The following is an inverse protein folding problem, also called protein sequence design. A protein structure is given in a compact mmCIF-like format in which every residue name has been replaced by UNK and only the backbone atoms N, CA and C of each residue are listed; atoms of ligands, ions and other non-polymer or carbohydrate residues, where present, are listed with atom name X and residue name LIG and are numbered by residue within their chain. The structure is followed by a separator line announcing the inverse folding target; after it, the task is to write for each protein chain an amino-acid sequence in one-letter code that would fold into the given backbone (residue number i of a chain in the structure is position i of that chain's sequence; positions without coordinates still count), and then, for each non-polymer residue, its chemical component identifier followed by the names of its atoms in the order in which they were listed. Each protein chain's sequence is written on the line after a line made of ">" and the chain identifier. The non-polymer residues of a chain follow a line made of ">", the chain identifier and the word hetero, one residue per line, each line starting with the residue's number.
data_IF_114569257055
#
_entry.id   IF_114569257055
#
_cell.length_a   1.000
_cell.length_b   1.000
_cell.length_c   1.000
_cell.angle_alpha   90.00
_cell.angle_beta   90.00
_cell.angle_gamma   90.00
#
_symmetry.space_group_name_H-M   'P 1'
#
loop_
_entity.id
_entity.type
_entity.pdbx_description
1 polymer ?
#
# COMPACT_ATOMS: atom_id res chain seq x y z
N UNK A 1 11.93 18.45 51.83
CA UNK A 1 12.60 16.98 51.17
C UNK A 1 11.63 16.92 49.36
N UNK A 2 12.58 18.04 48.87
CA UNK A 2 14.02 17.75 48.26
C UNK A 2 14.11 16.20 47.43
N UNK A 3 13.76 16.04 45.98
CA UNK A 3 14.61 15.62 44.91
C UNK A 3 13.93 15.93 43.42
N UNK A 4 14.72 17.32 42.94
CA UNK A 4 15.20 17.18 41.85
C UNK A 4 15.48 16.21 40.68
N UNK A 5 14.87 16.53 39.77
CA UNK A 5 14.78 16.91 38.35
C UNK A 5 16.49 16.54 37.96
N UNK A 6 16.63 16.08 37.19
CA UNK A 6 17.61 15.89 36.13
C UNK A 6 17.66 14.43 34.94
N UNK A 7 17.85 14.40 33.68
CA UNK A 7 18.82 15.28 33.26
C UNK A 7 18.66 14.72 31.57
N UNK A 8 18.47 16.05 30.84
CA UNK A 8 19.48 16.08 29.15
C UNK A 8 18.73 15.49 27.92
N UNK A 9 18.21 16.11 27.24
CA UNK A 9 18.77 16.13 26.27
C UNK A 9 20.51 16.20 25.20
N UNK A 10 20.71 15.05 24.41
CA UNK A 10 21.91 15.75 23.58
C UNK A 10 21.78 14.73 22.76
N UNK A 11 21.40 16.18 21.82
CA UNK A 11 22.01 16.29 20.32
C UNK A 11 23.22 15.81 19.55
N UNK A 12 23.51 14.74 18.54
CA UNK A 12 23.94 14.86 17.26
C UNK A 12 24.16 13.57 16.63
N UNK A 13 23.57 13.13 15.79
CA UNK A 13 23.57 12.50 14.97
C UNK A 13 23.31 12.49 13.36
N UNK A 14 23.64 13.54 12.49
CA UNK A 14 22.95 13.46 11.13
C UNK A 14 23.59 12.25 10.16
N UNK A 15 22.52 11.63 9.76
CA UNK A 15 22.77 10.37 9.05
C UNK A 15 21.54 10.47 7.96
N UNK A 16 22.03 11.44 6.73
CA UNK A 16 21.45 11.55 5.82
C UNK A 16 21.88 10.13 4.89
N UNK A 17 20.93 9.63 5.04
CA UNK A 17 20.44 8.17 4.06
C UNK A 17 19.95 8.91 2.56
N UNK A 18 20.17 9.22 1.54
CA UNK A 18 19.80 9.73 0.67
C UNK A 18 19.33 8.88 -0.34
N UNK A 19 17.88 7.75 0.21
CA UNK A 19 17.62 6.56 -0.74
C UNK A 19 16.82 7.54 -1.82
N UNK A 20 17.07 7.61 -2.96
CA UNK A 20 16.91 8.11 -4.21
C UNK A 20 16.07 6.43 -4.88
N UNK A 21 14.96 6.73 -4.45
CA UNK A 21 13.87 5.74 -5.21
C UNK A 21 13.78 6.24 -6.25
N UNK A 22 13.79 5.33 -7.58
CA UNK A 22 13.03 5.61 -8.83
C UNK A 22 12.03 5.96 -8.89
N UNK A 23 11.27 7.29 -9.41
CA UNK A 23 10.02 7.42 -10.26
C UNK A 23 9.69 6.18 -11.16
N UNK A 24 8.70 5.24 -10.86
CA UNK A 24 8.21 4.55 -11.94
C UNK A 24 7.16 4.99 -12.36
N UNK A 25 7.16 5.31 -13.26
CA UNK A 25 5.69 5.66 -13.86
C UNK A 25 5.29 4.38 -15.07
N UNK A 26 4.65 4.23 -13.63
CA UNK A 26 3.64 2.65 -14.87
C UNK A 26 2.19 3.55 -14.89
N UNK A 27 1.77 3.89 -16.19
CA UNK A 27 0.69 3.89 -16.41
C UNK A 27 -0.40 2.95 -16.31
N UNK A 28 -1.40 3.32 -15.20
CA UNK A 28 -2.04 2.55 -15.00
C UNK A 28 -3.70 3.17 -15.90
N UNK A 29 -3.67 2.57 -17.25
CA UNK A 29 -4.76 3.05 -17.75
C UNK A 29 -5.84 1.97 -17.77
N UNK A 30 -6.98 1.70 -16.69
CA UNK A 30 -8.36 1.57 -17.15
C UNK A 30 -9.42 1.85 -15.89
N UNK A 31 -9.91 2.29 -16.13
CA UNK A 31 -11.47 2.47 -16.10
C UNK A 31 -12.09 2.28 -14.86
N UNK A 32 -12.55 3.03 -14.00
CA UNK A 32 -13.24 3.15 -12.88
C UNK A 32 -14.77 2.98 -14.15
N UNK A 33 -15.18 2.72 -14.09
CA UNK A 33 -16.71 2.59 -14.11
C UNK A 33 -17.34 2.27 -12.82
N UNK A 34 -18.10 3.22 -12.10
CA UNK A 34 -18.84 2.97 -11.07
C UNK A 34 -20.17 4.23 -12.19
N UNK A 35 -20.71 3.07 -12.63
CA UNK A 35 -22.21 4.40 -12.86
C UNK A 35 -23.07 3.42 -11.80
N UNK A 36 -23.78 4.71 -11.20
CA UNK A 36 -25.01 4.51 -10.27
C UNK A 36 -26.10 4.85 -11.05
N UNK A 37 -27.12 4.15 -11.02
CA UNK A 37 -28.45 4.34 -11.34
C UNK A 37 -29.11 3.52 -9.78
N UNK A 38 -29.69 4.34 -8.90
CA UNK A 38 -30.42 4.04 -8.67
C UNK A 38 -31.54 5.15 -9.15
N UNK A 39 -33.25 5.23 -9.74
CA UNK A 39 -33.99 5.51 -10.61
C UNK A 39 -34.80 4.72 -10.15
N UNK A 40 -35.88 5.56 -9.34
CA UNK A 40 -37.26 5.02 -9.31
C UNK A 40 -38.47 4.91 -10.52
N UNK A 41 -39.11 4.63 -10.37
CA UNK A 41 -40.83 4.03 -11.50
C UNK A 41 -40.33 3.83 -12.65
N UNK A 42 -41.60 2.98 -12.27
CA UNK A 42 -42.61 1.93 -13.50
C UNK A 42 -42.56 2.51 -15.05
N UNK A 43 -42.12 2.04 -16.10
CA UNK A 43 -43.13 2.34 -16.95
C UNK A 43 -42.90 1.14 -17.71
N UNK A 44 -43.53 0.16 -18.77
CA UNK A 44 -43.60 -0.57 -19.74
C UNK A 44 -42.63 0.11 -20.86
N UNK A 45 -42.23 -1.09 -21.59
CA UNK A 45 -42.12 -1.27 -23.31
C UNK A 45 -41.36 -1.66 -24.09
N UNK A 46 -41.25 -2.62 -24.80
CA UNK A 46 -40.57 -3.57 -25.70
C UNK A 46 -39.18 -2.77 -26.64
N UNK A 47 -38.68 -3.49 -27.00
CA UNK A 47 -37.36 -4.22 -28.00
C UNK A 47 -35.97 -2.93 -27.67
N UNK A 48 -34.85 -3.53 -28.16
CA UNK A 48 -34.48 -4.64 -28.87
C UNK A 48 -32.66 -5.33 -28.61
N UNK A 49 -32.37 -6.25 -27.79
CA UNK A 49 -30.73 -6.51 -27.51
C UNK A 49 -31.09 -8.01 -27.15
N UNK A 50 -30.51 -8.89 -28.51
CA UNK A 50 -29.79 -9.81 -28.28
C UNK A 50 -30.37 -11.14 -27.28
N UNK A 51 -31.60 -11.40 -26.78
CA UNK A 51 -32.06 -12.56 -26.13
C UNK A 51 -31.02 -14.05 -26.52
N UNK A 52 -29.68 -14.70 -26.06
CA UNK A 52 -29.46 -15.71 -26.33
C UNK A 52 -30.68 -16.64 -25.69
N UNK A 53 -31.48 -17.52 -27.24
CA UNK A 53 -32.42 -18.21 -26.15
C UNK A 53 -31.63 -19.50 -26.30
N UNK A 54 -31.31 -19.89 -25.64
CA UNK A 54 -30.90 -21.68 -24.90
C UNK A 54 -31.70 -22.49 -25.16
N UNK A 55 -31.64 -22.97 -26.06
CA UNK A 55 -32.59 -23.85 -25.88
C UNK A 55 -31.84 -25.89 -25.90
N UNK A 56 -32.96 -26.30 -24.55
CA UNK A 56 -32.33 -27.70 -23.89
C UNK A 56 -33.28 -28.61 -24.67
N UNK A 57 -32.23 -29.85 -25.59
CA UNK A 57 -33.15 -30.68 -25.98
C UNK A 57 -32.73 -31.64 -25.09
N UNK A 58 -33.42 -32.35 -24.68
CA UNK A 58 -33.42 -33.50 -23.90
C UNK A 58 -31.95 -35.34 -24.65
N UNK A 59 -31.78 -35.74 -23.93
CA UNK A 59 -30.34 -36.76 -24.13
C UNK A 59 -29.49 -36.19 -25.51
N UNK A 60 -29.10 -34.94 -25.40
CA UNK A 60 -27.45 -34.51 -26.26
C UNK A 60 -27.31 -33.23 -25.23
N UNK A 61 -25.79 -33.26 -24.75
CA UNK A 61 -25.07 -32.62 -24.26
C UNK A 61 -24.73 -31.42 -24.86
N UNK A 62 -25.40 -31.06 -25.61
CA UNK A 62 -24.98 -30.27 -27.15
C UNK A 62 -25.65 -28.76 -26.78
N UNK A 63 -24.86 -27.87 -26.25
CA UNK A 63 -25.10 -26.76 -25.32
C UNK A 63 -24.58 -25.26 -27.11
N UNK A 64 -25.52 -25.27 -27.96
CA UNK A 64 -24.91 -24.30 -29.17
C UNK A 64 -25.38 -22.62 -28.19
N UNK A 65 -23.86 -21.80 -28.10
CA UNK A 65 -24.45 -20.67 -27.98
C UNK A 65 -24.18 -20.58 -29.64
N UNK A 66 -24.84 -19.69 -30.11
CA UNK A 66 -25.57 -18.87 -31.32
C UNK A 66 -24.47 -18.27 -31.35
N UNK A 67 -22.96 -17.89 -31.63
CA UNK A 67 -22.02 -17.46 -31.56
C UNK A 67 -22.49 -16.69 -32.97
N UNK A 68 -22.33 -15.26 -33.12
CA UNK A 68 -22.36 -14.31 -34.23
C UNK A 68 -21.31 -14.72 -35.14
N UNK A 69 -21.17 -15.25 -36.37
CA UNK A 69 -20.10 -15.24 -37.78
C UNK A 69 -19.50 -14.05 -37.67
N UNK A 70 -18.88 -13.13 -36.93
CA UNK A 70 -18.53 -12.00 -37.72
C UNK A 70 -17.40 -12.35 -37.76
N UNK A 71 -16.76 -12.22 -39.30
CA UNK A 71 -15.51 -12.67 -39.72
C UNK A 71 -14.73 -12.03 -39.44
N UNK A 72 -13.06 -13.18 -38.78
CA UNK A 72 -12.37 -12.56 -38.88
C UNK A 72 -11.32 -13.64 -37.89
N UNK A 73 -11.64 -14.62 -38.02
CA UNK A 73 -10.64 -15.84 -37.31
C UNK A 73 -9.03 -15.43 -38.24
N UNK A 74 -8.51 -15.12 -37.14
CA UNK A 74 -6.70 -15.45 -37.91
C UNK A 74 -6.57 -16.73 -37.35
N UNK A 75 -6.33 -17.80 -38.75
CA UNK A 75 -6.33 -19.23 -38.51
C UNK A 75 -4.84 -19.13 -38.12
N UNK A 76 -4.66 -18.81 -37.22
CA UNK A 76 -3.74 -19.42 -36.51
C UNK A 76 -3.44 -20.57 -35.37
N UNK A 77 -4.40 -21.78 -35.46
CA UNK A 77 -3.88 -22.99 -35.04
C UNK A 77 -2.67 -23.41 -36.00
N UNK A 78 -1.71 -23.25 -34.90
CA UNK A 78 -0.13 -23.74 -35.54
C UNK A 78 -1.01 -25.54 -35.63
N UNK A 79 -1.02 -26.27 -36.32
CA UNK A 79 -0.88 -27.14 -36.50
C UNK A 79 0.69 -28.04 -36.15
N UNK A 80 0.64 -28.66 -35.37
CA UNK A 80 1.97 -29.12 -34.71
C UNK A 80 2.59 -30.52 -36.30
N UNK A 81 3.39 -30.23 -36.54
CA UNK A 81 3.83 -30.87 -37.43
C UNK A 81 4.24 -32.03 -36.85
N UNK A 82 3.34 -32.99 -37.09
CA UNK A 82 3.35 -34.36 -37.03
C UNK A 82 4.86 -35.31 -37.83
N UNK A 83 5.66 -35.55 -36.57
CA UNK A 83 6.30 -37.24 -37.21
C UNK A 83 6.82 -37.39 -38.53
N UNK A 84 7.30 -36.30 -39.08
CA UNK A 84 8.14 -37.03 -40.66
C UNK A 84 9.66 -36.84 -40.30
N UNK A 85 10.53 -36.28 -38.98
CA UNK A 85 11.68 -35.76 -38.85
C UNK A 85 12.74 -36.33 -37.91
N UNK A 86 12.04 -37.82 -37.47
CA UNK A 86 12.65 -38.77 -36.65
C UNK A 86 13.23 -39.99 -37.71
N UNK A 87 14.32 -40.12 -38.10
CA UNK A 87 14.13 -41.41 -38.46
C UNK A 87 14.28 -42.95 -37.51
N UNK A 88 13.98 -43.95 -37.69
CA UNK A 88 13.80 -44.93 -36.41
C UNK A 88 14.83 -45.20 -35.88
N UNK A 89 15.54 -45.32 -34.71
CA UNK A 89 16.18 -45.49 -34.08
C UNK A 89 16.62 -46.97 -34.07
N UNK A 90 17.50 -47.10 -34.95
CA UNK A 90 18.33 -48.47 -35.06
C UNK A 90 19.15 -48.68 -34.10
N UNK A 91 18.76 -49.86 -33.80
CA UNK A 91 19.60 -50.84 -32.79
C UNK A 91 21.16 -50.86 -33.24
N UNK A 92 22.30 -50.73 -32.56
CA UNK A 92 23.62 -51.09 -33.45
C UNK A 92 23.46 -52.77 -33.30
N UNK A 93 23.26 -53.18 -34.40
CA UNK A 93 23.55 -54.52 -34.82
C UNK A 93 24.78 -55.10 -34.81
N UNK A 94 25.77 -54.43 -34.61
CA UNK A 94 26.96 -55.40 -33.90
C UNK A 94 27.72 -54.48 -32.96
N UNK A 95 27.52 -55.35 -32.20
CA UNK A 95 28.12 -55.52 -30.54
C UNK A 95 29.37 -55.68 -30.76
N UNK A 96 30.38 -54.78 -30.76
CA UNK A 96 32.07 -55.29 -30.83
C UNK A 96 32.25 -55.37 -29.70
N UNK A 97 33.42 -56.17 -29.60
CA UNK A 97 34.28 -57.01 -28.10
C UNK A 97 34.72 -55.81 -27.54
N UNK A 98 33.89 -55.53 -26.16
CA UNK A 98 34.73 -54.33 -25.57
C UNK A 98 35.96 -54.80 -25.34
N UNK A 99 37.40 -54.19 -25.88
CA UNK A 99 38.44 -54.42 -25.50
C UNK A 99 38.59 -53.52 -24.79
N UNK A 100 39.30 -54.19 -23.69
CA UNK A 100 39.80 -54.07 -22.07
C UNK A 100 41.05 -54.04 -22.39
N UNK A 101 41.67 -52.76 -22.22
CA UNK A 101 42.88 -52.02 -22.28
C UNK A 101 43.59 -52.75 -21.33
N UNK A 102 44.97 -53.38 -21.00
CA UNK A 102 45.87 -53.90 -20.68
C UNK A 102 45.82 -53.58 -18.66
N UNK A 103 45.73 -54.24 -17.91
CA UNK A 103 45.55 -54.13 -16.67
C UNK A 103 45.85 -52.50 -15.85
N UNK A 104 45.04 -51.76 -16.11
CA UNK A 104 45.86 -50.53 -15.06
C UNK A 104 46.40 -50.63 -14.00
N UNK A 105 47.73 -50.02 -14.50
CA UNK A 105 48.94 -50.05 -13.56
C UNK A 105 48.09 -49.65 -11.80
N UNK A 106 48.54 -50.19 -10.92
CA UNK A 106 47.97 -49.98 -9.57
C UNK A 106 48.53 -48.83 -8.94
N UNK A 107 47.77 -47.55 -9.41
CA UNK A 107 47.76 -46.90 -8.44
C UNK A 107 46.93 -46.88 -7.61
N UNK A 108 47.60 -47.02 -6.15
CA UNK A 108 47.29 -47.08 -5.13
C UNK A 108 46.20 -45.74 -4.50
N UNK A 109 44.59 -46.38 -5.11
CA UNK A 109 43.84 -45.23 -4.91
C UNK A 109 44.19 -45.48 -2.70
N UNK A 110 45.25 -44.66 -2.55
CA UNK A 110 45.38 -43.72 -0.95
C UNK A 110 43.85 -42.81 -1.13
N UNK A 111 43.26 -43.22 0.32
CA UNK A 111 42.06 -43.00 0.40
C UNK A 111 42.58 -41.22 1.03
N UNK A 112 41.93 -40.58 -0.03
CA UNK A 112 42.02 -38.87 0.22
C UNK A 112 41.95 -38.68 1.71
N UNK A 113 43.63 -38.51 2.02
CA UNK A 113 43.92 -37.76 3.36
C UNK A 113 43.37 -37.02 4.05
N UNK A 114 42.04 -37.21 5.01
CA UNK A 114 41.03 -36.51 5.81
C UNK A 114 40.97 -35.59 4.96
N UNK A 115 40.00 -35.12 3.79
CA UNK A 115 39.73 -33.81 3.71
C UNK A 115 38.67 -33.58 4.47
N UNK A 116 39.14 -32.22 4.70
CA UNK A 116 38.42 -31.70 6.03
C UNK A 116 36.56 -31.74 6.12
N UNK A 117 36.06 -32.36 6.86
CA UNK A 117 34.58 -32.63 6.52
C UNK A 117 33.96 -31.33 6.77
N UNK A 118 33.83 -30.66 5.36
CA UNK A 118 32.93 -29.40 5.18
C UNK A 118 31.50 -29.21 5.69
N UNK A 119 31.26 -29.26 6.85
CA UNK A 119 30.19 -29.22 7.01
C UNK A 119 28.95 -28.16 6.16
N UNK A 120 28.56 -29.22 5.69
CA UNK A 120 26.99 -28.32 4.73
C UNK A 120 26.11 -27.76 5.54
N UNK A 121 26.35 -27.04 6.32
CA UNK A 121 25.31 -26.59 6.95
C UNK A 121 24.10 -25.87 5.35
N UNK A 122 23.07 -26.91 6.04
CA UNK A 122 22.01 -26.79 5.04
C UNK A 122 20.62 -25.71 5.63
N UNK A 123 21.47 -24.65 6.31
CA UNK A 123 20.83 -23.48 6.82
C UNK A 123 19.05 -22.78 6.03
N UNK A 124 19.96 -22.94 4.26
CA UNK A 124 19.54 -22.45 3.32
C UNK A 124 18.05 -23.63 3.29
N UNK A 125 18.18 -24.23 3.15
CA UNK A 125 17.26 -25.77 3.16
C UNK A 125 16.40 -25.67 3.66
N UNK A 126 16.27 -25.29 5.28
CA UNK A 126 15.45 -25.42 6.36
C UNK A 126 15.20 -24.27 6.28
N UNK A 127 15.28 -22.84 6.12
CA UNK A 127 14.71 -22.01 6.10
C UNK A 127 13.68 -22.06 4.90
N UNK A 128 14.12 -22.35 3.82
CA UNK A 128 12.99 -22.59 2.74
C UNK A 128 11.87 -23.84 3.07
N UNK A 129 12.19 -24.43 3.88
CA UNK A 129 11.35 -25.80 4.46
C UNK A 129 10.47 -25.20 5.63
N UNK A 130 10.43 -23.93 6.19
CA UNK A 130 9.68 -23.27 7.41
C UNK A 130 9.68 -22.39 6.70
N UNK A 131 9.54 -21.60 5.42
CA UNK A 131 8.68 -20.58 4.91
C UNK A 131 8.07 -21.61 3.70
N UNK A 132 7.94 -22.52 2.88
CA UNK A 132 7.33 -23.20 2.24
C UNK A 132 6.08 -23.80 3.47
N UNK A 133 6.16 -24.49 4.70
CA UNK A 133 5.30 -25.02 5.37
C UNK A 133 4.34 -23.54 6.00
N UNK A 134 4.76 -22.36 6.22
CA UNK A 134 4.38 -21.25 6.84
C UNK A 134 3.28 -20.92 5.35
N UNK A 135 3.66 -21.18 4.00
CA UNK A 135 2.75 -20.81 2.71
C UNK A 135 1.60 -21.55 2.83
N UNK A 136 2.28 -22.94 3.24
CA UNK A 136 1.19 -23.92 2.60
C UNK A 136 -0.05 -23.92 3.86
N UNK A 137 0.10 -23.59 4.79
CA UNK A 137 -0.64 -23.39 6.04
C UNK A 137 -1.42 -22.33 5.99
N UNK A 138 -0.94 -20.72 5.53
CA UNK A 138 -1.53 -19.92 5.52
C UNK A 138 -2.67 -19.97 4.13
N UNK A 139 -2.31 -20.65 3.03
CA UNK A 139 -3.18 -21.18 2.22
C UNK A 139 -4.44 -21.93 2.25
N UNK A 140 -3.87 -23.11 3.19
CA UNK A 140 -5.18 -24.14 3.77
C UNK A 140 -6.02 -23.25 4.27
N UNK A 141 -5.54 -22.31 5.53
CA UNK A 141 -6.39 -21.43 6.47
C UNK A 141 -7.63 -20.80 5.40
N UNK A 142 -6.89 -19.76 4.40
CA UNK A 142 -7.73 -19.21 3.51
C UNK A 142 -8.45 -19.66 2.85
N UNK A 143 -8.29 -20.85 2.42
CA UNK A 143 -9.41 -21.93 1.75
C UNK A 143 -10.29 -22.30 2.99
N UNK A 144 -10.10 -22.59 4.00
CA UNK A 144 -10.97 -22.82 5.01
C UNK A 144 -12.00 -22.05 5.62
N UNK A 145 -11.07 -20.71 5.36
CA UNK A 145 -12.03 -19.94 6.30
C UNK A 145 -12.15 -18.63 5.13
N UNK A 146 -12.53 -19.22 4.13
CA UNK A 146 -13.22 -17.92 2.95
C UNK A 146 -14.25 -16.89 3.23
N UNK A 147 -15.28 -17.16 3.65
CA UNK A 147 -16.05 -16.64 3.66
C UNK A 147 -16.63 -16.09 5.58
N UNK A 148 -15.61 -16.18 6.10
CA UNK A 148 -15.14 -15.57 7.24
C UNK A 148 -14.58 -14.44 7.22
N UNK A 149 -13.61 -14.21 6.30
CA UNK A 149 -12.15 -13.40 6.09
C UNK A 149 -13.32 -12.37 4.49
N UNK A 150 -14.42 -13.15 4.16
CA UNK A 150 -14.78 -12.17 3.21
C UNK A 150 -15.87 -11.12 3.98
N UNK A 151 -16.46 -11.88 4.75
CA UNK A 151 -17.23 -11.07 5.75
C UNK A 151 -16.41 -9.47 6.23
N UNK A 152 -15.34 -10.27 7.27
CA UNK A 152 -14.09 -9.39 7.69
C UNK A 152 -13.70 -8.43 7.22
N UNK A 153 -13.11 -8.30 5.88
CA UNK A 153 -13.57 -7.42 4.64
C UNK A 153 -14.29 -6.84 4.51
N UNK A 154 -15.64 -7.09 3.92
CA UNK A 154 -16.77 -6.23 3.82
C UNK A 154 -17.22 -5.18 5.13
N UNK A 155 -16.97 -5.86 5.92
CA UNK A 155 -16.99 -4.98 7.17
C UNK A 155 -16.21 -3.76 7.42
N UNK A 156 -14.93 -3.94 7.11
CA UNK A 156 -13.72 -2.78 6.95
C UNK A 156 -13.89 -1.95 6.33
N UNK A 157 -14.35 -2.69 4.51
CA UNK A 157 -14.49 -1.83 3.71
C UNK A 157 -15.98 -0.76 4.08
N UNK A 158 -16.83 -1.05 4.57
CA UNK A 158 -18.30 -0.59 5.04
C UNK A 158 -17.57 0.60 6.14
N UNK A 159 -17.04 0.43 6.80
CA UNK A 159 -16.35 1.07 7.82
C UNK A 159 -15.70 2.69 7.40
N UNK A 160 -14.54 1.88 6.54
CA UNK A 160 -13.92 3.19 5.64
C UNK A 160 -14.78 4.09 5.00
N UNK A 161 -15.97 3.17 4.16
CA UNK A 161 -16.88 4.41 3.30
C UNK A 161 -17.54 5.12 4.09
N UNK A 162 -17.82 4.33 5.16
CA UNK A 162 -18.68 5.18 6.22
C UNK A 162 -18.09 6.28 6.58
N UNK A 163 -16.32 6.17 7.26
CA UNK A 163 -15.47 7.82 7.76
C UNK A 163 -15.01 8.20 6.31
N UNK A 164 -15.41 7.72 5.46
CA UNK A 164 -14.87 8.69 4.16
C UNK A 164 -16.18 9.71 3.64
N UNK A 165 -17.89 8.69 4.02
CA UNK A 165 -18.47 9.84 4.10
C UNK A 165 -19.11 11.30 5.17
N UNK A 166 -18.57 10.47 6.39
CA UNK A 166 -19.05 11.45 7.16
C UNK A 166 -17.82 12.07 7.15
N UNK A 167 -16.32 12.15 6.76
CA UNK A 167 -15.34 13.61 6.01
C UNK A 167 -15.85 14.29 5.49
N UNK A 168 -16.73 13.81 4.05
CA UNK A 168 -17.51 14.94 3.09
C UNK A 168 -18.36 15.46 3.71
N UNK A 169 -19.56 14.70 4.66
CA UNK A 169 -20.79 15.47 4.89
C UNK A 169 -19.98 16.04 6.01
N UNK A 170 -19.25 16.12 6.70
CA UNK A 170 -18.38 17.49 7.10
C UNK A 170 -17.81 18.33 6.92
N UNK A 171 -17.24 18.55 5.89
CA UNK A 171 -16.49 19.61 5.00
C UNK A 171 -17.44 20.30 4.12
N UNK A 172 -18.93 19.80 4.02
CA UNK A 172 -19.68 20.30 3.14
C UNK A 172 -20.43 21.20 4.06
N UNK A 173 -20.39 20.47 5.44
CA UNK A 173 -21.55 21.59 6.71
C UNK A 173 -20.10 22.80 7.27
N UNK A 174 -18.72 22.65 7.35
CA UNK A 174 -18.03 23.46 7.62
C UNK A 174 -18.29 24.57 6.20
N UNK A 175 -18.14 23.91 5.05
CA UNK A 175 -18.45 25.16 3.84
C UNK A 175 -19.61 25.28 3.53
N UNK A 176 -20.98 25.22 3.99
CA UNK A 176 -21.92 25.89 4.72
C UNK A 176 -22.41 26.81 5.84
N UNK A 177 -21.83 26.28 7.01
CA UNK A 177 -21.47 27.15 7.97
C UNK A 177 -20.11 28.51 7.79
N UNK A 178 -19.84 28.61 6.77
CA UNK A 178 -18.38 29.35 6.36
C UNK A 178 -18.97 30.52 6.51
N UNK A 179 -18.92 31.62 7.85
CA UNK A 179 -19.53 32.94 7.41
C UNK A 179 -17.86 34.07 7.35
N UNK A 180 -17.83 34.53 6.53
CA UNK A 180 -16.18 35.43 5.77
C UNK A 180 -16.28 36.28 6.68
N UNK A 181 -17.28 37.25 7.37
CA UNK A 181 -17.31 38.32 8.07
C UNK A 181 -16.75 37.67 9.93
N UNK A 182 -17.52 36.59 9.80
CA UNK A 182 -16.76 35.57 11.08
C UNK A 182 -15.19 35.29 10.75
N UNK A 183 -15.04 34.80 10.27
CA UNK A 183 -13.66 34.57 9.66
C UNK A 183 -13.19 35.49 9.98
N UNK A 184 -12.94 36.67 9.20
CA UNK A 184 -11.73 38.08 8.95
C UNK A 184 -11.71 38.92 10.25
N UNK A 185 -13.38 38.64 11.32
CA UNK A 185 -13.12 39.19 12.92
C UNK A 185 -12.14 38.59 13.82
N UNK A 186 -12.41 37.02 13.54
CA UNK A 186 -11.84 36.00 14.42
C UNK A 186 -10.32 36.25 13.78
N UNK A 187 -9.80 36.38 12.80
CA UNK A 187 -8.70 36.51 12.14
C UNK A 187 -7.92 37.97 12.96
N UNK A 188 -8.72 39.24 13.04
CA UNK A 188 -8.05 40.25 13.35
C UNK A 188 -8.24 40.44 14.87
N UNK A 189 -9.15 39.17 15.61
CA UNK A 189 -9.40 39.43 17.44
C UNK A 189 -7.72 38.51 17.92
N UNK A 190 -7.22 37.52 16.80
CA UNK A 190 -6.23 36.84 17.40
C UNK A 190 -4.78 37.89 16.93
N UNK A 191 -4.67 38.74 15.74
CA UNK A 191 -3.58 39.41 15.59
C UNK A 191 -3.60 40.29 16.72
N UNK A 192 -4.41 41.09 16.91
CA UNK A 192 -5.05 42.13 17.84
C UNK A 192 -4.72 41.97 19.35
N UNK A 193 -4.67 40.42 19.75
CA UNK A 193 -4.52 39.76 20.94
C UNK A 193 -3.22 39.73 21.27
N UNK A 194 -2.93 40.55 22.18
CA UNK A 194 -2.06 40.92 23.36
C UNK A 194 -1.59 39.84 24.07
N UNK A 195 -0.16 39.34 23.36
CA UNK A 195 0.22 37.99 23.65
C UNK A 195 1.03 38.53 25.11
N UNK A 196 0.44 38.11 26.81
CA UNK A 196 1.72 38.10 27.64
C UNK A 196 2.80 37.47 27.60
N UNK A 197 4.16 37.70 28.08
CA UNK A 197 5.01 37.51 28.87
C UNK A 197 4.90 36.18 29.62
N UNK A 198 5.56 34.99 29.63
CA UNK A 198 5.50 34.18 30.64
C UNK A 198 6.12 34.54 32.04
N UNK A 199 7.24 35.16 32.11
CA UNK A 199 7.58 36.39 33.44
C UNK A 199 8.04 37.15 32.85
N UNK A 200 8.27 37.51 33.92
CA UNK A 200 8.49 39.57 34.07
C UNK A 200 9.69 39.82 35.21
N UNK A 201 10.60 40.70 34.67
CA UNK A 201 11.81 40.85 35.26
C UNK A 201 12.37 39.66 35.98
N UNK A 202 12.33 38.41 34.91
CA UNK A 202 13.16 37.00 35.97
C UNK A 202 12.39 36.04 36.12
N UNK A 203 11.16 36.35 36.51
CA UNK A 203 10.20 35.58 37.59
C UNK A 203 9.30 35.29 37.34
N UNK A 204 8.91 33.99 37.32
CA UNK A 204 7.36 33.34 36.81
C UNK A 204 6.02 34.10 37.76
N UNK A 205 5.70 34.81 37.42
CA UNK A 205 4.58 35.78 38.40
C UNK A 205 3.15 35.14 37.80
N UNK A 206 1.87 35.32 38.01
CA UNK A 206 0.50 35.44 37.95
C UNK A 206 0.42 35.54 36.22
N UNK A 207 -0.32 35.88 35.25
CA UNK A 207 -0.66 36.01 34.19
C UNK A 207 -1.27 37.82 34.31
N UNK A 208 -2.01 37.70 35.59
CA UNK A 208 -3.07 39.11 36.10
C UNK A 208 -1.81 40.37 36.50
N UNK A 209 -0.99 39.88 37.10
CA UNK A 209 0.24 40.73 37.52
C UNK A 209 1.04 40.96 36.74
N UNK A 210 1.46 40.27 35.79
CA UNK A 210 2.29 40.20 34.95
C UNK A 210 1.32 41.50 33.53
N UNK A 211 0.43 41.09 33.79
CA UNK A 211 -0.79 42.30 32.55
C UNK A 211 -0.81 43.87 33.44
N UNK A 212 -0.94 43.87 34.99
CA UNK A 212 -0.85 44.81 35.39
C UNK A 212 0.12 45.73 35.28
N UNK A 213 1.33 45.00 35.51
CA UNK A 213 2.95 45.45 35.62
C UNK A 213 3.46 45.97 34.23
N UNK A 214 2.86 45.31 33.05
CA UNK A 214 3.06 45.94 31.43
C UNK A 214 2.41 47.20 31.42
N UNK A 215 0.84 46.95 32.11
CA UNK A 215 0.21 48.25 31.43
C UNK A 215 0.41 49.39 32.47
N UNK A 216 1.31 49.50 33.43
CA UNK A 216 1.50 50.58 34.74
C UNK A 216 2.77 50.67 33.62
N UNK A 217 3.44 50.28 33.22
CA UNK A 217 4.72 50.70 32.48
C UNK A 217 4.04 51.29 31.30
N UNK A 218 3.38 50.72 30.60
CA UNK A 218 2.75 51.63 29.00
C UNK A 218 2.53 53.01 29.59
N UNK A 219 1.57 53.06 30.34
CA UNK A 219 0.82 54.77 31.27
C UNK A 219 1.85 55.33 31.35
N UNK A 220 2.98 55.04 32.43
CA UNK A 220 4.00 55.89 32.60
C UNK A 220 4.89 56.11 30.98
N UNK A 221 5.02 55.40 30.25
CA UNK A 221 5.46 55.74 29.19
C UNK A 221 4.30 56.64 27.98
N UNK A 222 2.99 56.87 28.12
CA UNK A 222 2.48 57.61 27.64
C UNK A 222 1.91 59.12 28.03
N UNK A 223 2.16 59.42 29.47
CA UNK A 223 1.75 60.53 30.33
C UNK A 223 3.62 61.28 30.11
N UNK A 224 4.86 60.26 29.43
CA UNK A 224 5.73 61.02 29.07
C UNK A 224 5.58 61.57 27.98
N UNK A 225 5.04 61.05 26.81
CA UNK A 225 5.11 61.59 25.84
C UNK A 225 3.85 62.74 25.48
N UNK A 226 2.87 62.37 26.27
CA UNK A 226 1.49 63.81 26.54
C UNK A 226 1.77 64.85 27.39
N UNK A 227 2.84 65.28 27.35
CA UNK A 227 3.58 66.14 27.66
C UNK A 227 3.49 67.49 26.63
N UNK A 228 2.96 68.13 27.21
CA UNK A 228 2.27 69.91 25.96
C UNK A 228 3.74 70.29 25.50
N UNK A 229 4.60 70.14 24.41
CA UNK A 229 5.50 71.35 23.65
C UNK A 229 5.05 72.47 23.87
N UNK A 230 6.26 72.95 24.62
CA UNK A 230 6.20 74.79 24.50
C UNK A 230 6.71 75.17 23.33
N UNK A 231 6.02 75.35 22.39
CA UNK A 231 6.56 76.31 21.68
C UNK A 231 6.80 78.00 21.35
N UNK A 232 8.31 78.38 22.07
CA UNK A 232 8.60 79.29 21.83
C UNK A 232 8.00 80.35 20.75
#
# INVERSE_FOLDING_TARGET
>A
VNNLISLFLSISGTTTAAAAARYSTQQSNCNANIISHLTSDNCMQCGTGSMYNIKFIPRTLNIDFGMPTRGDLIRNIIEIPTTTLIPPLQEPTNRLPIQYDSPMLEKSLDLPTNERIIEKQAVNMIRIRRKKMKKHRRRKLRKKMKFILEKVRLKRRQRTEKLFQTELIAKVKEAETFDAEEYVKERLSILNKKILPRTFRGEILPAEMIKQFLDEKRAKKEAKRNKPRLTL
#
